data_IF_167836705224
#
_entry.id   IF_167836705224
#
_cell.length_a   1.000
_cell.length_b   1.000
_cell.length_c   1.000
_cell.angle_alpha   90.00
_cell.angle_beta   90.00
_cell.angle_gamma   90.00
#
_symmetry.space_group_name_H-M   'P 1'
#
loop_
_entity.id
_entity.type
_entity.pdbx_description
1 polymer ?
#
# COMPACT_ATOMS: atom_id res chain seq x y z
N UNK A 1 12.22 -3.66 -5.90
CA UNK A 1 11.86 -4.16 -7.01
C UNK A 1 10.76 -4.39 -7.60
N UNK A 2 10.25 -5.19 -8.93
CA UNK A 2 8.57 -5.13 -9.23
C UNK A 2 8.33 -6.46 -8.83
N UNK A 3 7.45 -6.68 -8.24
CA UNK A 3 6.70 -8.11 -8.22
C UNK A 3 5.32 -7.80 -8.79
N UNK A 4 4.95 -9.22 -8.81
CA UNK A 4 3.85 -9.57 -9.35
C UNK A 4 2.54 -10.04 -8.10
N UNK A 5 2.11 -8.70 -7.77
CA UNK A 5 0.41 -9.03 -6.47
C UNK A 5 -0.80 -8.60 -6.82
N UNK A 6 -0.98 -9.42 -6.15
CA UNK A 6 -2.93 -9.64 -6.44
C UNK A 6 -3.43 -8.53 -8.25
N UNK A 7 -2.97 -9.69 -8.79
CA UNK A 7 -2.60 -9.44 -10.22
C UNK A 7 -2.04 -8.12 -11.25
N UNK A 8 -1.05 -7.42 -10.17
CA UNK A 8 -0.24 -6.23 -10.52
C UNK A 8 0.95 -6.34 -10.36
N UNK A 9 1.63 -5.32 -11.17
CA UNK A 9 3.09 -5.08 -10.75
C UNK A 9 3.00 -4.39 -9.92
N UNK A 10 4.01 -4.30 -8.57
CA UNK A 10 3.80 -3.43 -7.07
C UNK A 10 5.10 -3.61 -7.13
N UNK A 11 5.99 -2.06 -7.05
CA UNK A 11 7.21 -1.96 -6.48
C UNK A 11 7.21 -1.95 -5.10
N UNK A 12 8.41 -3.07 -4.36
CA UNK A 12 8.80 -3.32 -3.18
C UNK A 12 10.15 -3.00 -2.96
N UNK A 13 10.20 -2.88 -1.85
CA UNK A 13 11.66 -2.71 -0.90
C UNK A 13 11.50 -3.77 -0.22
N UNK A 14 12.46 -4.80 0.22
CA UNK A 14 12.40 -5.68 1.19
C UNK A 14 13.90 -5.32 2.00
N UNK A 15 14.09 -5.62 3.00
CA UNK A 15 14.82 -5.23 3.82
C UNK A 15 16.11 -6.77 3.85
N UNK A 16 15.42 -7.64 4.09
CA UNK A 16 15.50 -9.49 3.56
C UNK A 16 15.95 -9.41 5.49
N UNK A 17 16.49 -10.66 5.72
CA UNK A 17 16.99 -11.23 6.60
C UNK A 17 15.42 -12.16 7.11
N UNK A 18 15.55 -12.98 8.77
CA UNK A 18 14.75 -13.40 9.25
C UNK A 18 14.37 -13.36 10.39
N UNK A 19 14.05 -11.87 10.44
CA UNK A 19 13.80 -11.53 12.08
C UNK A 19 11.73 -11.51 11.36
N UNK A 20 11.20 -10.56 12.56
CA UNK A 20 9.94 -10.52 11.74
C UNK A 20 9.41 -9.69 11.48
N UNK A 21 8.22 -9.25 9.89
CA UNK A 21 8.44 -8.81 9.10
C UNK A 21 7.08 -7.79 9.56
N UNK A 22 8.04 -6.24 9.60
CA UNK A 22 7.13 -5.24 9.55
C UNK A 22 6.78 -4.76 8.38
N UNK A 23 5.20 -3.88 7.84
CA UNK A 23 5.31 -3.92 6.38
C UNK A 23 4.66 -2.21 6.74
N UNK A 24 5.44 -1.50 5.70
CA UNK A 24 4.59 0.15 6.31
C UNK A 24 4.21 0.35 4.67
N UNK A 25 2.66 1.16 5.22
CA UNK A 25 1.97 1.65 4.02
C UNK A 25 1.64 2.86 4.23
N UNK A 26 2.32 3.66 3.22
CA UNK A 26 2.31 4.97 2.91
C UNK A 26 0.60 5.71 2.82
N UNK A 27 0.75 7.15 2.67
CA UNK A 27 -0.51 7.54 2.26
C UNK A 27 -0.67 7.84 0.59
N UNK A 28 -1.70 8.92 0.96
CA UNK A 28 -2.27 9.43 -0.60
C UNK A 28 -1.07 9.86 -1.05
N UNK A 29 -1.13 9.94 -2.22
CA UNK A 29 -0.11 10.32 -3.24
C UNK A 29 1.81 10.55 -2.78
N UNK A 30 2.00 9.24 -1.81
CA UNK A 30 3.17 9.16 -1.13
C UNK A 30 4.07 7.55 -1.82
N UNK A 31 5.14 7.92 -2.08
CA UNK A 31 5.57 6.84 -2.57
C UNK A 31 6.27 5.92 -1.24
N UNK A 32 6.88 4.82 -1.48
CA UNK A 32 7.46 3.83 0.07
C UNK A 32 9.07 5.11 0.09
N UNK A 33 10.02 5.47 -0.55
CA UNK A 33 10.66 6.29 -0.22
C UNK A 33 10.34 7.16 0.99
N UNK A 34 8.78 8.11 1.05
CA UNK A 34 8.86 8.81 1.96
C UNK A 34 8.63 8.32 3.23
N UNK A 35 9.02 7.18 3.45
CA UNK A 35 9.20 6.94 4.87
C UNK A 35 10.74 7.12 5.26
N UNK A 36 11.00 8.10 6.32
CA UNK A 36 12.43 8.16 6.70
C UNK A 36 13.31 6.79 6.95
N UNK A 37 14.49 7.40 5.76
CA UNK A 37 15.31 6.21 6.18
C UNK A 37 15.92 5.53 7.16
N UNK A 38 15.56 6.50 8.53
CA UNK A 38 16.41 6.46 9.71
C UNK A 38 15.24 5.68 10.25
N UNK A 39 14.21 5.79 9.91
CA UNK A 39 13.06 4.37 10.60
C UNK A 39 13.21 3.27 10.12
N UNK A 40 13.28 2.97 8.76
CA UNK A 40 13.78 1.56 8.17
C UNK A 40 15.14 1.23 9.01
N UNK A 41 16.24 2.14 9.04
CA UNK A 41 17.23 1.31 9.54
C UNK A 41 16.72 1.16 11.22
N UNK A 42 16.52 1.69 12.21
CA UNK A 42 16.22 1.62 13.44
C UNK A 42 15.59 0.43 13.79
N UNK A 43 14.28 0.09 12.65
CA UNK A 43 13.69 -1.08 12.91
C UNK A 43 14.40 -2.49 12.02
N UNK A 44 15.49 -2.13 11.46
CA UNK A 44 16.69 -3.42 11.24
C UNK A 44 17.27 -3.66 11.78
N UNK A 45 17.66 -2.48 12.39
CA UNK A 45 18.89 -2.79 13.54
C UNK A 45 18.21 -3.39 15.27
N UNK A 46 16.59 -3.51 15.15
CA UNK A 46 16.27 -3.98 15.94
C UNK A 46 15.43 -5.74 15.55
N UNK A 47 16.73 -5.63 14.51
CA UNK A 47 16.01 -7.13 14.25
C UNK A 47 14.91 -7.26 12.98
N UNK A 48 14.04 -6.25 12.63
CA UNK A 48 13.22 -6.43 11.95
C UNK A 48 13.12 -7.02 10.27
N UNK A 49 12.59 -7.95 9.65
CA UNK A 49 12.42 -7.32 8.34
C UNK A 49 11.77 -6.48 7.84
N UNK A 50 12.05 -5.37 6.91
CA UNK A 50 10.92 -4.37 6.50
C UNK A 50 10.45 -4.21 4.98
N UNK A 51 9.32 -4.32 4.76
CA UNK A 51 8.68 -4.44 3.31
C UNK A 51 8.18 -3.04 3.99
N UNK A 52 8.22 -2.57 2.54
CA UNK A 52 7.43 -1.12 2.34
C UNK A 52 7.50 -1.30 0.54
N UNK A 53 6.15 -0.95 -0.12
CA UNK A 53 5.87 -1.04 -1.69
C UNK A 53 5.10 0.64 -1.95
N UNK A 54 5.45 1.02 -2.96
CA UNK A 54 4.03 1.84 -3.54
C UNK A 54 2.98 1.57 -3.64
N UNK A 55 2.20 2.04 -3.22
CA UNK A 55 0.20 1.48 -3.64
C UNK A 55 0.33 1.71 -5.37
N UNK A 56 -0.97 1.19 -5.43
CA UNK A 56 -1.13 0.90 -7.02
C UNK A 56 -1.43 2.29 -7.55
N UNK A 57 -1.33 2.32 -8.89
CA UNK A 57 -1.08 3.90 -9.37
C UNK A 57 -0.26 4.90 -8.81
N UNK A 58 1.25 4.45 -7.57
CA UNK A 58 1.89 5.47 -7.12
C UNK A 58 3.06 4.86 -7.45
N UNK A 59 4.37 5.67 -7.76
CA UNK A 59 5.52 5.83 -7.60
C UNK A 59 5.35 4.97 -9.37
N UNK A 60 6.40 3.79 -8.63
CA UNK A 60 7.05 2.99 -9.75
C UNK A 60 6.04 1.40 -9.66
N UNK A 61 5.00 1.61 -9.02
CA UNK A 61 3.65 0.48 -9.40
C UNK A 61 2.86 0.89 -10.26
N UNK A 62 2.42 -0.37 -10.69
CA UNK A 62 1.39 -0.46 -11.93
C UNK A 62 0.12 1.08 -12.03
N UNK A 63 0.15 1.80 -13.06
CA UNK A 63 -0.64 3.34 -13.16
C UNK A 63 -1.66 2.35 -13.84
N UNK A 64 -2.86 2.80 -13.42
CA UNK A 64 -4.36 2.88 -13.89
C UNK A 64 -4.52 4.30 -14.88
N UNK A 65 -4.06 4.71 -15.22
CA UNK A 65 -3.71 5.83 -16.44
C UNK A 65 -4.83 5.46 -17.60
N UNK A 66 -5.37 4.02 -17.81
CA UNK A 66 -6.00 3.76 -18.46
C UNK A 66 -7.55 4.04 -18.08
N UNK A 67 -7.96 4.39 -16.73
CA UNK A 67 -9.15 4.29 -16.28
C UNK A 67 -9.19 5.59 -16.73
N UNK A 68 -8.57 6.69 -16.68
CA UNK A 68 -8.85 7.95 -16.96
C UNK A 68 -8.08 8.44 -15.36
N UNK A 69 -8.32 10.05 -15.89
CA UNK A 69 -7.59 10.65 -14.48
C UNK A 69 -9.72 11.26 -13.91
N UNK A 70 -9.94 11.19 -12.88
CA UNK A 70 -11.00 11.56 -12.28
C UNK A 70 -11.49 13.19 -12.79
N UNK A 71 -12.28 13.27 -12.75
CA UNK A 71 -12.66 15.19 -13.01
C UNK A 71 -12.99 15.65 -11.68
N UNK A 72 -11.98 15.98 -10.81
CA UNK A 72 -12.48 16.08 -9.02
C UNK A 72 -13.58 17.15 -8.94
N UNK A 73 -13.50 17.97 -9.90
CA UNK A 73 -14.61 18.89 -10.01
C UNK A 73 -15.95 18.42 -10.41
N UNK A 74 -16.39 17.40 -10.86
CA UNK A 74 -17.56 16.23 -10.82
C UNK A 74 -17.56 15.74 -9.92
N UNK A 75 -16.72 14.92 -9.28
CA UNK A 75 -16.80 14.40 -8.01
C UNK A 75 -17.14 14.66 -7.11
N UNK A 76 -16.52 16.18 -7.02
CA UNK A 76 -16.84 16.85 -5.43
C UNK A 76 -18.36 17.70 -5.90
N UNK A 77 -18.70 18.26 -6.69
CA UNK A 77 -20.62 18.07 -7.26
C UNK A 77 -21.67 16.78 -6.97
N UNK A 78 -21.03 15.73 -7.71
CA UNK A 78 -21.71 14.39 -7.25
C UNK A 78 -21.41 14.10 -6.18
N UNK A 79 -20.50 14.17 -4.74
CA UNK A 79 -20.55 14.24 -3.32
C UNK A 79 -21.44 15.34 -2.96
N UNK A 80 -21.57 16.27 -3.11
CA UNK A 80 -22.38 17.45 -2.37
C UNK A 80 -23.61 17.44 -2.94
N UNK A 81 -24.44 16.79 -3.98
CA UNK A 81 -26.03 16.36 -3.85
C UNK A 81 -25.76 15.33 -3.75
N UNK A 82 -25.42 14.57 -2.95
CA UNK A 82 -25.57 13.04 -2.87
C UNK A 82 -25.25 12.09 -3.54
N UNK A 83 -24.62 12.31 -4.32
CA UNK A 83 -24.54 10.97 -5.64
C UNK A 83 -23.08 10.26 -5.60
N UNK A 84 -23.15 8.82 -5.76
CA UNK A 84 -22.34 8.06 -4.99
C UNK A 84 -21.44 8.42 -5.81
N UNK A 85 -19.93 8.42 -5.77
CA UNK A 85 -19.05 7.85 -6.72
C UNK A 85 -18.59 7.19 -6.61
N UNK A 86 -17.75 6.91 -8.16
CA UNK A 86 -17.15 5.37 -8.44
C UNK A 86 -16.07 5.40 -8.53
N UNK A 87 -15.07 5.13 -7.30
CA UNK A 87 -13.49 5.12 -7.89
C UNK A 87 -12.96 4.31 -8.20
N UNK A 88 -12.16 4.35 -9.31
CA UNK A 88 -11.74 3.35 -10.13
C UNK A 88 -10.55 2.01 -9.03
N UNK A 89 -10.60 1.73 -8.08
CA UNK A 89 -10.46 1.18 -6.68
C UNK A 89 -11.02 1.34 -5.56
N UNK A 90 -10.77 1.01 -4.54
CA UNK A 90 -10.81 1.07 -2.97
C UNK A 90 -9.94 1.01 -1.96
N UNK A 91 -9.97 0.96 -1.06
CA UNK A 91 -8.80 0.67 0.23
C UNK A 91 -9.11 -0.89 0.53
N UNK A 92 -9.56 -1.55 -0.07
CA UNK A 92 -10.14 -3.09 0.19
C UNK A 92 -9.53 -3.62 -1.13
N UNK A 93 -9.32 -3.04 -2.14
CA UNK A 93 -8.76 -3.04 -3.30
C UNK A 93 -6.69 -3.33 -3.28
N UNK A 94 -6.73 -1.81 -2.22
CA UNK A 94 -5.85 -1.80 -1.91
C UNK A 94 -4.38 -2.86 -0.74
N UNK A 95 -5.49 -2.85 0.29
CA UNK A 95 -5.27 -4.08 0.96
C UNK A 95 -4.96 -5.41 0.35
N UNK A 96 -5.79 -6.24 -0.64
CA UNK A 96 -5.68 -7.05 -1.30
C UNK A 96 -4.40 -6.83 -2.04
N UNK A 97 -3.77 -5.40 -2.30
CA UNK A 97 -2.48 -5.42 -2.99
C UNK A 97 -1.56 -5.67 -1.69
N UNK A 98 -1.76 -5.42 -0.45
CA UNK A 98 -0.59 -5.57 0.32
C UNK A 98 -0.67 -7.14 0.46
N UNK A 99 -2.12 -7.61 0.67
CA UNK A 99 -1.90 -9.09 1.19
C UNK A 99 -0.93 -10.00 0.02
N UNK A 100 -1.23 -9.52 -1.40
CA UNK A 100 -0.51 -10.29 -2.64
C UNK A 100 1.02 -9.74 -2.44
N UNK A 101 1.08 -8.99 -1.81
CA UNK A 101 2.77 -8.53 -1.65
C UNK A 101 3.00 -9.66 -0.54
N UNK A 102 2.60 -9.75 0.52
CA UNK A 102 2.93 -10.75 1.06
C UNK A 102 3.24 -12.14 0.88
N UNK A 103 1.76 -12.80 0.38
CA UNK A 103 1.35 -13.89 -0.51
C UNK A 103 3.05 -14.23 -1.18
N UNK A 104 3.39 -13.44 -2.07
CA UNK A 104 4.03 -13.37 -3.24
C UNK A 104 5.16 -13.66 -2.81
N UNK A 105 5.81 -12.82 -1.53
CA UNK A 105 6.85 -12.99 -0.66
C UNK A 105 7.43 -14.13 0.27
N UNK A 106 5.69 -15.02 0.29
CA UNK A 106 5.66 -16.11 0.94
C UNK A 106 5.98 -15.69 2.72
N UNK A 107 5.21 -14.26 3.25
CA UNK A 107 5.26 -13.61 4.30
C UNK A 107 4.02 -14.47 4.97
N UNK A 108 4.16 -15.35 6.19
CA UNK A 108 2.57 -15.73 6.66
C UNK A 108 2.19 -14.99 7.65
N UNK A 109 3.32 -14.05 8.19
CA UNK A 109 2.92 -12.98 9.66
C UNK A 109 3.64 -11.76 9.49
N UNK A 110 3.46 -10.71 9.69
CA UNK A 110 3.66 -9.31 9.79
C UNK A 110 3.13 -8.62 10.23
N UNK A 111 3.98 -7.62 11.44
CA UNK A 111 3.09 -6.48 12.07
C UNK A 111 2.71 -5.21 10.50
N UNK A 112 1.56 -4.53 10.57
CA UNK A 112 1.32 -3.60 9.96
C UNK A 112 1.57 -1.94 10.28
N UNK A 113 2.38 -1.21 9.56
CA UNK A 113 2.04 0.14 10.24
C UNK A 113 1.63 0.90 8.98
N UNK A 114 0.84 1.97 9.15
CA UNK A 114 -0.05 2.71 8.37
C UNK A 114 0.23 4.02 8.31
N UNK A 115 0.41 5.42 7.68
CA UNK A 115 0.52 6.20 7.95
C UNK A 115 -1.01 7.07 6.99
N UNK A 116 -1.70 7.75 7.53
CA UNK A 116 -2.53 8.32 6.97
C UNK A 116 -3.53 7.21 6.05
N UNK A 117 -3.58 7.93 5.09
CA UNK A 117 -4.65 6.79 4.79
C UNK A 117 -4.18 5.43 4.33
N UNK A 118 -2.58 5.26 4.75
CA UNK A 118 -2.05 4.00 4.37
C UNK A 118 -2.58 2.93 5.95
N UNK A 119 -3.02 3.83 7.13
CA UNK A 119 -3.53 3.69 8.32
C UNK A 119 -4.84 2.64 8.01
N UNK A 120 -5.97 3.66 7.33
CA UNK A 120 -7.08 2.85 7.02
C UNK A 120 -6.65 1.54 5.86
N UNK A 121 -5.87 1.41 4.93
CA UNK A 121 -5.20 0.29 4.12
C UNK A 121 -5.03 -0.53 5.64
N UNK A 122 -4.36 -0.04 6.57
CA UNK A 122 -3.67 -1.46 7.43
C UNK A 122 -4.63 -1.61 8.17
N UNK A 123 -5.96 -1.04 8.48
CA UNK A 123 -7.28 -1.78 9.13
C UNK A 123 -7.97 -3.01 8.30
N UNK A 124 -7.94 -2.30 6.89
CA UNK A 124 -8.43 -3.69 6.31
C UNK A 124 -7.80 -4.65 6.21
N UNK A 125 -6.24 -4.94 6.02
CA UNK A 125 -5.59 -5.48 5.96
C UNK A 125 -5.50 -6.61 7.23
N UNK A 126 -5.62 -5.77 8.07
CA UNK A 126 -6.12 -6.77 9.63
C UNK A 126 -7.73 -7.13 9.75
N UNK A 127 -8.41 -6.92 9.17
CA UNK A 127 -9.58 -7.10 9.33
C UNK A 127 -9.78 -8.58 8.12
N UNK A 128 -8.93 -8.43 7.23
CA UNK A 128 -9.30 -9.46 5.99
C UNK A 128 -7.66 -10.41 6.54
N UNK A 129 -7.04 -10.51 7.30
CA UNK A 129 -6.44 -11.33 7.65
C UNK A 129 -5.48 -11.24 9.01
N UNK A 130 -6.65 -11.89 9.90
CA UNK A 130 -6.10 -11.05 11.20
C UNK A 130 -5.04 -12.12 12.24
#
# INVERSE_FOLDING_TARGET
>A
MKIKANKLQIEVEDTGGSGEVVVLIMGLGMQLVAWPVELVQALVQQGYRVIRHDNRDIGLSEKFDHLGTPNLFWESVKFRIGLSTKPPYTLHDMAQDTLGVLDTLGIQRAHIVGASMGGMIAQHVAIAAP
#
